data_IF_737681176989
#
_entry.id   IF_737681176989
#
_cell.length_a   1.000
_cell.length_b   1.000
_cell.length_c   1.000
_cell.angle_alpha   90.00
_cell.angle_beta   90.00
_cell.angle_gamma   90.00
#
_symmetry.space_group_name_H-M   'P 1'
#
loop_
_entity.id
_entity.type
_entity.pdbx_description
1 polymer ?
#
# COMPACT_ATOMS: atom_id res chain seq x y z
N UNK A 1 -3.77 -23.59 11.65
CA UNK A 1 -2.72 -23.41 11.69
C UNK A 1 -2.76 -21.56 11.22
N UNK A 2 -3.00 -20.60 11.90
CA UNK A 2 -2.86 -19.51 11.51
C UNK A 2 -1.32 -19.05 11.59
N UNK A 3 -1.03 -18.90 10.50
CA UNK A 3 0.34 -18.19 10.12
C UNK A 3 0.87 -16.92 10.60
N UNK A 4 -0.77 -16.13 10.95
CA UNK A 4 -0.35 -14.87 11.20
C UNK A 4 -1.62 -14.45 12.40
N UNK A 5 -1.71 -14.13 13.40
CA UNK A 5 -2.61 -14.55 14.70
C UNK A 5 -2.98 -13.16 15.02
N UNK A 6 -3.00 -11.80 14.52
CA UNK A 6 -3.01 -10.55 14.59
C UNK A 6 -4.33 -10.07 13.81
N UNK A 7 -5.15 -9.46 14.98
CA UNK A 7 -6.72 -8.72 14.17
C UNK A 7 -6.19 -6.91 13.41
N UNK A 8 -6.51 -7.27 12.01
CA UNK A 8 -6.04 -5.72 11.65
C UNK A 8 -7.47 -5.41 10.80
N UNK A 9 -7.77 -4.30 10.76
CA UNK A 9 -8.52 -3.81 9.50
C UNK A 9 -7.63 -3.13 8.54
N UNK A 10 -7.68 -3.07 7.40
CA UNK A 10 -6.85 -2.08 6.40
C UNK A 10 -8.07 -1.31 5.06
N UNK A 11 -7.75 -0.41 5.09
CA UNK A 11 -8.25 0.60 4.24
C UNK A 11 -7.48 1.34 3.37
N UNK A 12 -8.02 0.44 1.91
CA UNK A 12 -7.44 1.48 0.82
C UNK A 12 -8.28 2.96 0.40
N UNK A 13 -8.21 4.23 0.47
CA UNK A 13 -8.78 5.25 -0.31
C UNK A 13 -8.02 5.59 -1.87
N UNK A 14 -8.94 5.46 -2.28
CA UNK A 14 -8.38 6.02 -3.72
C UNK A 14 -8.73 7.11 -4.27
N UNK A 15 -8.01 7.90 -4.76
CA UNK A 15 -8.51 9.39 -5.22
C UNK A 15 -7.45 10.09 -6.83
N UNK A 16 -8.59 10.64 -7.42
CA UNK A 16 -8.03 11.27 -8.70
C UNK A 16 -7.97 12.66 -8.95
N UNK A 17 -6.31 13.22 -8.45
CA UNK A 17 -6.32 14.30 -8.55
C UNK A 17 -6.74 15.22 -9.44
N UNK A 18 -6.96 16.55 -9.73
CA UNK A 18 -7.41 17.38 -11.26
C UNK A 18 -6.43 17.74 -11.50
N UNK A 19 -5.24 17.39 -11.47
CA UNK A 19 -3.79 17.31 -12.52
C UNK A 19 -3.45 15.79 -12.92
N UNK A 20 -4.70 14.91 -12.75
CA UNK A 20 -4.24 13.16 -13.40
C UNK A 20 -3.75 12.67 -12.22
N UNK A 21 -3.11 13.27 -11.47
CA UNK A 21 -2.51 12.22 -10.45
C UNK A 21 -3.41 11.26 -9.53
N UNK A 22 -2.90 10.02 -9.25
CA UNK A 22 -3.69 9.25 -8.92
C UNK A 22 -2.79 8.91 -7.63
N UNK A 23 -3.59 8.75 -6.48
CA UNK A 23 -3.19 9.43 -4.98
C UNK A 23 -4.11 7.74 -4.45
N UNK A 24 -3.10 7.29 -3.77
CA UNK A 24 -3.57 5.81 -3.06
C UNK A 24 -2.84 6.05 -1.67
N UNK A 25 -4.33 6.13 -0.40
CA UNK A 25 -3.90 6.38 0.71
C UNK A 25 -4.27 4.97 1.74
N UNK A 26 -3.13 4.32 2.37
CA UNK A 26 -3.33 3.19 2.94
C UNK A 26 -3.50 3.29 4.37
N UNK A 27 -4.48 2.78 5.06
CA UNK A 27 -4.52 2.78 6.45
C UNK A 27 -4.42 1.38 7.53
N UNK A 28 -3.91 1.20 8.34
CA UNK A 28 -3.90 -0.16 8.80
C UNK A 28 -4.18 0.39 10.17
N UNK A 29 -5.45 -0.83 10.92
CA UNK A 29 -5.39 -0.25 12.35
C UNK A 29 -5.69 -1.64 12.84
N UNK A 30 -4.78 -1.25 14.58
CA UNK A 30 -4.82 -3.00 15.32
C UNK A 30 -6.24 -2.51 15.64
N UNK A 31 -6.51 -3.92 15.73
CA UNK A 31 -7.94 -5.00 15.96
C UNK A 31 -7.97 -5.93 16.99
N UNK A 32 -6.56 -6.02 18.06
CA UNK A 32 -6.14 -6.88 18.88
C UNK A 32 -6.98 -6.68 20.17
N UNK A 33 -8.00 -7.24 20.39
CA UNK A 33 -9.11 -7.17 21.99
C UNK A 33 -8.29 -6.86 22.92
N UNK A 34 -6.75 -7.49 23.20
CA UNK A 34 -5.77 -7.64 24.20
C UNK A 34 -4.53 -6.53 24.01
N UNK A 35 -5.30 -5.76 23.03
CA UNK A 35 -4.65 -3.93 22.96
C UNK A 35 -2.69 -4.64 22.87
N UNK A 36 -2.18 -5.24 22.24
CA UNK A 36 -0.89 -5.39 21.83
C UNK A 36 -0.48 -5.10 20.51
N UNK A 37 0.48 -4.22 20.56
CA UNK A 37 1.03 -3.62 18.58
C UNK A 37 1.46 -5.28 18.17
N UNK A 38 1.53 -5.25 16.90
CA UNK A 38 1.81 -5.73 16.22
C UNK A 38 2.67 -4.86 14.95
N UNK A 39 3.84 -5.86 14.41
CA UNK A 39 4.60 -5.19 13.57
C UNK A 39 4.17 -6.08 11.89
N UNK A 40 3.84 -5.06 10.88
CA UNK A 40 3.43 -5.46 9.63
C UNK A 40 4.53 -4.83 8.67
N UNK A 41 4.98 -5.34 7.40
CA UNK A 41 5.08 -4.63 6.21
C UNK A 41 4.05 -4.33 5.36
N UNK A 42 4.42 -3.17 4.35
CA UNK A 42 3.65 -3.10 3.49
C UNK A 42 4.21 -2.11 2.26
N UNK A 43 3.88 -2.48 0.66
CA UNK A 43 4.42 -1.64 -0.07
C UNK A 43 3.47 -1.94 -1.34
N UNK A 44 3.70 -0.59 -2.42
CA UNK A 44 2.77 -0.47 -3.49
C UNK A 44 3.72 -1.20 -4.49
N UNK A 45 2.93 -2.11 -4.69
CA UNK A 45 3.65 -2.72 -6.20
C UNK A 45 3.01 -2.15 -7.89
N UNK A 46 3.10 -0.85 -7.85
CA UNK A 46 3.08 -0.12 -8.85
C UNK A 46 3.73 -0.73 -10.31
N UNK A 47 2.74 -0.68 -11.57
CA UNK A 47 3.61 -0.88 -12.64
C UNK A 47 3.31 -0.10 -13.73
N UNK A 48 4.35 1.34 -14.01
CA UNK A 48 4.76 2.29 -14.97
C UNK A 48 3.79 1.82 -15.84
N UNK A 49 2.96 1.67 -17.01
CA UNK A 49 2.83 1.82 -18.36
C UNK A 49 3.93 2.41 -19.50
N UNK A 50 5.05 1.66 -20.08
CA UNK A 50 6.09 2.43 -20.39
C UNK A 50 6.34 1.75 -22.35
N UNK A 51 6.08 2.97 -23.34
CA UNK A 51 6.30 2.53 -24.48
C UNK A 51 7.06 1.65 -24.80
N UNK A 52 8.26 2.17 -24.75
CA UNK A 52 9.81 1.38 -25.09
C UNK A 52 10.07 1.00 -23.74
N UNK A 53 10.82 0.44 -22.96
CA UNK A 53 11.84 0.49 -21.90
C UNK A 53 13.20 0.80 -22.10
N UNK A 54 13.67 1.04 -23.31
CA UNK A 54 15.38 1.38 -23.62
C UNK A 54 15.44 2.74 -23.18
N UNK A 55 13.87 3.59 -23.50
CA UNK A 55 13.99 4.90 -22.75
C UNK A 55 13.92 5.44 -21.56
N UNK A 56 13.07 3.95 -20.89
CA UNK A 56 13.43 4.61 -19.87
C UNK A 56 14.45 5.04 -18.80
N UNK A 57 14.73 6.30 -17.84
CA UNK A 57 15.64 6.38 -16.90
C UNK A 57 14.50 6.40 -15.54
N UNK A 58 15.62 5.51 -14.81
CA UNK A 58 14.97 5.60 -13.18
C UNK A 58 16.35 6.65 -12.46
N UNK A 59 16.16 7.15 -11.38
CA UNK A 59 16.09 8.24 -10.61
C UNK A 59 16.06 8.48 -9.35
N UNK A 60 16.61 8.33 -8.35
CA UNK A 60 16.84 8.18 -6.98
C UNK A 60 17.50 9.64 -6.09
#
# INVERSE_FOLDING_TARGET
>A
MKIWPHSYEFRLRVALGLGGDLMLTSRIRNMNTDGKPFTFAFACHTYFSVSDRSEVRVEG
#
